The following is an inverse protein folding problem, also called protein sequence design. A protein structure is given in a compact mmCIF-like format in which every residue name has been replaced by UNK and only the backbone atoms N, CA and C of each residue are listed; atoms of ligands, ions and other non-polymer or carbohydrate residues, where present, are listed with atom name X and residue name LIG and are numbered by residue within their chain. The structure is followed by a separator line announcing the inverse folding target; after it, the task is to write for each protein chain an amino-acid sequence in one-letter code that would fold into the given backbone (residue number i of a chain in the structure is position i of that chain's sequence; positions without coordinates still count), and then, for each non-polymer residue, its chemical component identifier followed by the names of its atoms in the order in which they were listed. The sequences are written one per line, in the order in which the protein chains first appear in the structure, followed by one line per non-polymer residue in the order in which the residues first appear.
data_IF_361644657795
#
_entry.id   IF_361644657795
#
_cell.length_a   1.000
_cell.length_b   1.000
_cell.length_c   1.000
_cell.angle_alpha   90.00
_cell.angle_beta   90.00
_cell.angle_gamma   90.00
#
_symmetry.space_group_name_H-M   'P 1'
#
loop_
_entity.id
_entity.type
_entity.pdbx_description
1 polymer ?
#
# COMPACT_ATOMS: atom_id res chain seq x y z
N UNK A 1 -6.87 7.86 29.35
CA UNK A 1 -8.31 7.16 27.93
C UNK A 1 -7.55 6.73 26.84
N UNK A 2 -7.73 4.99 26.60
CA UNK A 2 -6.93 4.46 25.14
C UNK A 2 -7.55 5.13 24.40
N UNK A 3 -6.69 5.82 23.25
CA UNK A 3 -7.23 6.18 22.58
C UNK A 3 -7.99 5.06 21.13
N UNK A 4 -9.09 5.34 20.65
CA UNK A 4 -9.83 4.61 19.01
C UNK A 4 -8.70 3.95 18.80
N UNK A 5 -9.01 3.02 18.07
CA UNK A 5 -8.09 2.25 16.71
C UNK A 5 -7.98 3.47 15.63
N UNK A 6 -8.92 3.46 15.21
CA UNK A 6 -9.31 4.69 14.25
C UNK A 6 -8.28 6.26 14.21
N UNK A 7 -7.70 6.00 15.59
CA UNK A 7 -7.11 7.71 15.56
C UNK A 7 -5.84 7.33 15.55
N UNK A 8 -4.80 5.89 14.70
CA UNK A 8 -3.85 5.21 14.66
C UNK A 8 -3.08 5.92 13.14
N UNK A 9 -2.08 6.66 13.69
CA UNK A 9 -1.33 6.71 12.23
C UNK A 9 -1.41 5.47 11.08
N UNK A 10 -1.29 6.35 10.07
CA UNK A 10 -1.63 5.36 8.74
C UNK A 10 -0.49 6.15 7.71
N UNK A 11 0.08 5.12 6.98
CA UNK A 11 0.84 5.30 6.04
C UNK A 11 0.48 5.43 4.52
N UNK A 12 0.29 6.19 3.52
CA UNK A 12 0.10 6.32 2.37
C UNK A 12 1.11 6.11 1.98
N UNK A 13 1.21 4.89 1.18
CA UNK A 13 2.47 4.33 0.28
C UNK A 13 2.61 4.39 -0.93
N UNK A 14 3.45 4.22 -1.47
CA UNK A 14 3.13 3.91 -3.24
C UNK A 14 4.35 2.90 -3.24
N UNK A 15 4.72 2.01 -4.29
CA UNK A 15 5.60 0.82 -4.82
C UNK A 15 5.55 1.50 -6.36
N UNK A 16 6.69 1.85 -6.62
CA UNK A 16 7.11 1.93 -7.46
C UNK A 16 7.68 0.80 -7.91
N UNK A 17 7.24 1.08 -9.30
CA UNK A 17 7.91 -0.33 -10.41
C UNK A 17 8.05 0.01 -11.99
N UNK A 18 8.82 -0.85 -12.99
CA UNK A 18 9.07 0.11 -14.25
C UNK A 18 7.75 0.16 -14.96
N UNK A 19 6.65 -0.64 -14.09
CA UNK A 19 5.46 -0.66 -15.03
C UNK A 19 4.67 0.44 -15.17
N UNK A 20 5.20 0.71 -13.70
CA UNK A 20 3.87 1.76 -13.19
C UNK A 20 3.92 1.93 -11.50
N UNK A 21 2.82 2.84 -11.13
CA UNK A 21 3.37 2.67 -9.63
C UNK A 21 1.93 2.04 -9.03
N UNK A 22 1.74 1.41 -7.92
CA UNK A 22 0.75 1.77 -7.11
C UNK A 22 0.65 2.31 -5.43
N UNK A 23 -0.88 3.11 -5.33
CA UNK A 23 -0.66 3.93 -4.45
C UNK A 23 -1.79 3.15 -3.19
N UNK A 24 -1.30 2.99 -1.57
CA UNK A 24 -1.95 2.05 -0.70
C UNK A 24 -2.26 2.84 0.39
N UNK A 25 -2.76 2.04 1.49
CA UNK A 25 -2.46 2.46 2.98
C UNK A 25 -2.27 1.24 3.46
N UNK A 26 -1.44 2.15 4.73
CA UNK A 26 -1.48 0.58 5.69
C UNK A 26 -1.30 1.03 7.33
N UNK A 27 -2.07 0.80 8.46
CA UNK A 27 -1.82 1.00 9.91
C UNK A 27 -0.14 1.57 10.14
N UNK A 28 0.11 2.13 10.61
CA UNK A 28 1.88 2.06 11.34
C UNK A 28 1.98 1.17 12.45
N UNK A 29 1.80 -0.14 12.27
CA UNK A 29 1.74 -1.16 12.66
C UNK A 29 3.27 -1.64 13.93
N UNK A 30 4.18 -0.99 12.99
CA UNK A 30 5.56 -1.58 14.08
C UNK A 30 6.45 -0.34 14.42
N UNK A 31 7.57 0.05 14.81
CA UNK A 31 8.23 1.27 15.93
C UNK A 31 8.17 1.74 14.70
N UNK A 32 9.21 1.72 13.45
CA UNK A 32 9.65 2.42 12.72
C UNK A 32 8.28 2.80 11.49
N UNK A 33 8.38 3.89 10.35
CA UNK A 33 7.51 3.89 9.01
C UNK A 33 8.03 2.91 8.31
N UNK A 34 9.79 2.79 8.24
CA UNK A 34 10.64 2.01 7.17
C UNK A 34 9.89 0.08 7.29
N UNK A 35 9.77 -0.04 8.77
CA UNK A 35 9.36 -1.64 9.30
C UNK A 35 7.98 -1.73 9.03
N UNK A 36 6.59 -0.81 9.01
CA UNK A 36 5.67 -1.11 8.46
C UNK A 36 5.71 -1.07 7.23
N UNK A 37 6.23 -0.45 6.37
CA UNK A 37 6.07 -0.47 4.73
C UNK A 37 6.57 -2.22 4.43
N UNK A 38 7.84 -2.42 4.83
CA UNK A 38 8.23 -4.10 4.71
C UNK A 38 7.60 -4.97 5.03
N UNK A 39 6.82 -4.49 6.59
CA UNK A 39 5.95 -5.61 6.42
C UNK A 39 4.77 -5.25 5.52
N UNK A 40 4.38 -4.44 5.51
CA UNK A 40 3.46 -4.58 3.98
C UNK A 40 3.57 -4.98 2.89
N UNK A 41 4.77 -5.04 2.44
CA UNK A 41 5.39 -5.28 1.23
C UNK A 41 5.45 -6.67 1.26
N UNK A 42 5.75 -7.48 2.25
CA UNK A 42 5.93 -8.65 2.71
C UNK A 42 4.60 -9.44 2.28
N UNK A 43 3.14 -8.62 2.92
CA UNK A 43 2.36 -9.18 2.68
C UNK A 43 1.20 -8.99 1.11
N UNK A 44 1.68 -8.23 0.57
CA UNK A 44 1.90 -7.77 -0.79
C UNK A 44 2.28 -9.27 -1.41
N UNK A 45 3.50 -9.51 -1.10
CA UNK A 45 4.28 -9.95 -1.80
C UNK A 45 3.67 -11.66 -1.82
N UNK A 46 3.49 -11.86 -0.62
CA UNK A 46 2.94 -13.40 0.11
C UNK A 46 1.63 -13.31 -0.87
N UNK A 47 0.51 -12.78 -0.45
CA UNK A 47 -0.73 -12.67 -1.05
C UNK A 47 -0.79 -12.48 -2.95
N UNK A 48 0.00 -12.11 -3.43
CA UNK A 48 0.09 -12.16 -5.03
C UNK A 48 0.67 -14.31 -5.29
N UNK A 49 0.77 -14.73 -4.38
CA UNK A 49 1.91 -15.74 -4.76
C UNK A 49 0.21 -16.70 -4.57
N UNK A 50 -0.19 -16.70 -2.88
CA UNK A 50 -1.60 -17.55 -2.69
C UNK A 50 -2.49 -17.45 -3.28
N UNK A 51 -3.35 -15.96 -3.45
CA UNK A 51 -4.45 -15.68 -3.73
C UNK A 51 -4.47 -15.50 -5.86
N UNK A 52 -5.71 -15.88 -6.47
CA UNK A 52 -5.14 -16.08 -7.96
C UNK A 52 -6.19 -14.49 -8.64
N UNK A 53 -5.57 -13.73 -7.77
CA UNK A 53 -6.37 -12.14 -8.04
C UNK A 53 -5.43 -11.71 -9.00
N UNK A 54 -5.99 -11.29 -10.35
CA UNK A 54 -5.44 -10.56 -12.01
C UNK A 54 -4.86 -9.37 -11.92
N UNK A 55 -5.12 -8.45 -10.38
CA UNK A 55 -4.87 -7.29 -10.46
C UNK A 55 -3.87 -7.22 -10.62
N UNK A 56 -3.27 -6.47 -11.52
CA UNK A 56 -2.10 -5.63 -12.11
C UNK A 56 -0.82 -5.61 -11.87
N UNK A 57 -0.98 -5.24 -9.76
CA UNK A 57 0.01 -5.24 -8.95
C UNK A 57 0.50 -6.54 -8.69
N UNK A 58 -0.69 -7.55 -8.39
CA UNK A 58 -0.13 -8.97 -8.12
C UNK A 58 0.39 -9.92 -9.19
N UNK A 59 0.19 -9.43 -10.68
CA UNK A 59 1.02 -10.00 -11.95
C UNK A 59 2.40 -9.32 -11.89
N UNK A 60 2.48 -8.53 -11.13
CA UNK A 60 3.59 -7.96 -11.40
C UNK A 60 4.73 -8.61 -10.42
N UNK A 61 3.97 -8.42 -9.07
CA UNK A 61 4.74 -9.28 -7.70
C UNK A 61 5.09 -10.82 -8.06
N UNK A 62 4.23 -11.31 -8.43
CA UNK A 62 4.56 -12.75 -9.30
C UNK A 62 5.74 -12.98 -10.47
N UNK A 63 6.28 -12.21 -10.70
CA UNK A 63 7.69 -11.88 -11.50
C UNK A 63 8.91 -11.36 -10.37
N UNK A 64 8.77 -11.55 -9.67
CA UNK A 64 9.82 -11.43 -8.49
C UNK A 64 10.17 -12.04 -7.70
N UNK A 65 11.35 -12.70 -7.40
CA UNK A 65 11.94 -13.53 -6.75
C UNK A 65 12.27 -13.17 -5.50
N UNK A 66 12.01 -12.38 -5.31
CA UNK A 66 11.83 -12.01 -3.44
C UNK A 66 11.33 -10.58 -3.10
N UNK A 67 11.07 -10.58 -1.95
CA UNK A 67 10.14 -9.20 -1.51
C UNK A 67 10.96 -7.94 -1.17
N UNK A 68 12.32 -8.72 -0.82
CA UNK A 68 13.02 -7.35 -1.01
C UNK A 68 13.45 -5.96 -2.68
N UNK A 69 12.64 -7.23 -3.38
CA UNK A 69 12.79 -6.42 -4.92
C UNK A 69 12.02 -5.22 -4.96
N UNK A 70 11.03 -5.15 -3.65
CA UNK A 70 9.74 -4.48 -3.97
C UNK A 70 10.49 -3.15 -3.66
N UNK A 71 9.79 -1.92 -4.25
CA UNK A 71 10.67 -0.39 -4.08
C UNK A 71 9.10 -0.32 -3.71
N UNK A 72 8.86 0.17 -1.84
CA UNK A 72 7.94 0.87 -1.48
C UNK A 72 8.83 1.79 -0.65
N UNK A 73 7.65 3.31 -0.76
CA UNK A 73 7.94 4.49 -0.03
C UNK A 73 6.76 4.54 0.57
N UNK A 74 6.95 5.52 1.17
CA UNK A 74 6.11 6.41 2.25
C UNK A 74 6.05 7.60 1.38
N UNK A 75 4.72 8.12 1.15
CA UNK A 75 4.13 9.10 0.47
C UNK A 75 3.44 10.14 1.55
N UNK A 76 2.68 9.88 2.63
CA UNK A 76 2.35 10.89 3.52
C UNK A 76 1.96 9.50 4.98
N UNK A 77 1.71 10.60 6.04
CA UNK A 77 1.52 10.23 7.17
C UNK A 77 0.15 10.78 7.61
N UNK A 78 -0.48 10.11 7.80
CA UNK A 78 -2.32 10.23 7.77
C UNK A 78 -2.68 9.93 9.54
N UNK A 79 -3.19 10.61 10.08
CA UNK A 79 -3.88 9.83 11.50
C UNK A 79 -5.16 10.17 11.32
N UNK A 80 -5.42 8.68 11.89
CA UNK A 80 -7.06 8.22 11.88
C UNK A 80 -7.52 7.52 10.68
N UNK A 81 -7.89 6.86 10.60
CA UNK A 81 -8.21 5.90 9.43
C UNK A 81 -9.28 6.08 8.69
N UNK A 82 -10.41 6.74 8.82
CA UNK A 82 -11.13 7.25 7.90
C UNK A 82 -10.20 8.42 6.71
N UNK A 83 -9.68 9.40 7.38
CA UNK A 83 -9.30 10.88 7.42
C UNK A 83 -8.36 9.59 5.82
N UNK A 84 -6.55 8.63 6.25
CA UNK A 84 -6.60 7.90 5.53
C UNK A 84 -6.76 7.72 4.37
N UNK A 85 -7.84 6.75 4.54
CA UNK A 85 -8.60 6.20 3.38
C UNK A 85 -9.28 7.22 2.67
N UNK A 86 -9.81 8.68 2.98
CA UNK A 86 -10.52 9.28 1.87
C UNK A 86 -9.40 10.01 1.16
N UNK A 87 -7.92 10.29 1.80
CA UNK A 87 -6.72 10.92 1.33
C UNK A 87 -6.14 9.51 0.13
N UNK A 88 -6.26 8.42 0.73
CA UNK A 88 -5.54 7.39 -0.58
C UNK A 88 -6.59 7.28 -1.64
N UNK A 89 -7.98 7.52 -1.51
CA UNK A 89 -8.61 7.66 -2.68
C UNK A 89 -8.53 8.83 -2.86
N UNK A 90 -8.32 9.81 -3.01
CA UNK A 90 -8.07 11.44 -3.35
C UNK A 90 -6.96 11.16 -4.57
N UNK A 91 -5.49 11.05 -3.86
CA UNK A 91 -4.70 10.68 -4.56
C UNK A 91 -4.67 9.62 -5.66
N UNK A 92 -5.25 8.27 -5.44
CA UNK A 92 -5.63 7.59 -6.71
C UNK A 92 -6.14 7.94 -7.40
N UNK A 93 -7.36 8.67 -7.63
CA UNK A 93 -8.14 9.74 -8.38
C UNK A 93 -7.09 10.38 -9.16
N UNK A 94 -6.46 11.33 -8.42
CA UNK A 94 -5.61 12.64 -8.56
C UNK A 94 -4.31 12.02 -9.77
N UNK A 95 -3.94 10.85 -9.31
CA UNK A 95 -2.55 10.47 -9.73
C UNK A 95 -3.05 9.32 -10.84
N UNK A 96 -3.87 8.77 -10.79
CA UNK A 96 -4.70 7.44 -11.67
C UNK A 96 -3.17 6.43 -11.71
N UNK A 97 -2.69 5.90 -10.89
CA UNK A 97 -1.38 4.85 -10.44
C UNK A 97 -2.05 3.98 -11.83
N UNK A 98 -0.87 3.29 -12.24
CA UNK A 98 -1.22 2.48 -13.77
C UNK A 98 -1.76 1.01 -12.81
N UNK A 99 -1.04 0.34 -11.65
CA UNK A 99 -0.93 -0.83 -10.87
C UNK A 99 -2.31 -0.84 -10.02
N UNK A 100 -3.22 0.48 -9.78
CA UNK A 100 -4.59 0.43 -9.00
C UNK A 100 -5.88 0.22 -9.97
N UNK A 101 -6.00 -1.08 -10.33
CA UNK A 101 -6.55 -1.87 -11.25
C UNK A 101 -8.22 -1.92 -10.46
N UNK A 102 -7.60 -2.37 -9.21
CA UNK A 102 -9.26 -2.83 -8.14
C UNK A 102 -10.16 -1.65 -8.33
N UNK A 103 -9.79 -0.32 -8.85
CA UNK A 103 -11.14 0.35 -9.07
C UNK A 103 -11.10 1.08 -7.70
N UNK A 104 -10.42 0.76 -6.62
CA UNK A 104 -10.67 1.08 -5.23
C UNK A 104 -10.83 2.68 -5.18
N UNK A 105 -11.35 3.46 -4.81
CA UNK A 105 -11.09 5.27 -5.07
C UNK A 105 -12.26 5.76 -6.04
N UNK A 106 -12.27 4.70 -7.00
CA UNK A 106 -13.34 5.31 -8.23
C UNK A 106 -14.41 5.39 -7.47
#
# INVERSE_FOLDING_TARGET
MPKPRSDRNHIIYEIVTPVGSYIGVTAKTQTTVLKSLRARAAKHYYRARTETKTWALCQYLRTLEDKSEIDIRMHEMVRGKADAHARERELIRRYNPALNTDKRGA
#
